data_IF_046047879224
#
_entry.id   IF_046047879224
#
_cell.length_a   1.000
_cell.length_b   1.000
_cell.length_c   1.000
_cell.angle_alpha   90.00
_cell.angle_beta   90.00
_cell.angle_gamma   90.00
#
_symmetry.space_group_name_H-M   'P 1'
#
loop_
_entity.id
_entity.type
_entity.pdbx_description
1 polymer ?
#
# COMPACT_ATOMS: atom_id res chain seq x y z
N UNK A 1 40.48 30.50 11.60
CA UNK A 1 40.64 29.71 13.14
C UNK A 1 39.43 28.31 13.02
N UNK A 2 39.71 27.29 13.85
CA UNK A 2 38.79 26.54 13.88
C UNK A 2 37.42 27.01 13.61
N UNK A 3 37.28 27.92 14.17
CA UNK A 3 35.36 28.22 13.98
C UNK A 3 35.28 28.07 12.56
N UNK A 4 35.60 28.26 11.65
CA UNK A 4 35.21 27.92 10.23
C UNK A 4 34.85 26.97 9.68
N UNK A 5 35.93 25.37 10.56
CA UNK A 5 35.52 24.07 10.21
C UNK A 5 34.44 23.74 10.50
N UNK A 6 33.81 24.30 12.26
CA UNK A 6 33.39 23.99 12.54
C UNK A 6 31.94 24.33 12.09
N UNK A 7 31.49 25.30 11.40
CA UNK A 7 30.45 26.01 10.67
C UNK A 7 30.23 24.56 9.51
N UNK A 8 31.18 24.21 8.83
CA UNK A 8 31.41 23.25 7.50
C UNK A 8 30.60 21.70 8.39
N UNK A 9 31.10 21.76 9.67
CA UNK A 9 30.55 20.47 9.87
C UNK A 9 29.13 20.45 10.11
N UNK A 10 28.92 21.53 10.90
CA UNK A 10 27.61 21.76 10.98
C UNK A 10 26.23 21.54 10.07
N UNK A 11 26.73 22.02 9.12
CA UNK A 11 25.74 22.36 7.57
C UNK A 11 25.65 20.91 7.08
N UNK A 12 26.78 19.76 7.64
CA UNK A 12 26.20 18.21 7.02
C UNK A 12 25.28 17.77 8.15
N UNK A 13 24.74 18.25 9.47
CA UNK A 13 24.44 17.26 10.17
C UNK A 13 22.94 17.50 10.60
N UNK A 14 22.56 18.28 10.18
CA UNK A 14 20.59 18.99 10.69
C UNK A 14 19.82 18.27 9.75
N UNK A 15 19.76 17.98 8.21
CA UNK A 15 19.04 17.33 7.30
C UNK A 15 19.45 16.58 7.07
N UNK A 16 18.89 15.28 8.21
CA UNK A 16 18.73 14.27 7.37
C UNK A 16 17.59 13.98 6.40
N UNK A 17 17.71 13.03 5.22
CA UNK A 17 16.48 12.15 4.14
C UNK A 17 15.11 11.95 5.26
N UNK A 18 14.07 12.60 4.58
CA UNK A 18 12.73 12.12 5.43
C UNK A 18 11.72 11.69 4.37
N UNK A 19 11.35 10.88 4.82
CA UNK A 19 10.07 10.60 3.90
C UNK A 19 8.96 10.12 4.21
N UNK A 20 7.94 10.53 3.85
CA UNK A 20 5.96 10.30 4.20
C UNK A 20 5.43 9.77 3.00
N UNK A 21 4.65 8.91 3.39
CA UNK A 21 4.08 8.08 2.28
C UNK A 21 2.64 8.35 2.42
N UNK A 22 1.97 7.67 1.26
CA UNK A 22 0.62 7.57 1.54
C UNK A 22 -0.37 6.80 -0.05
N UNK A 23 -0.86 5.52 0.35
CA UNK A 23 -1.02 4.20 -0.63
C UNK A 23 -1.99 4.43 -0.39
N UNK A 24 -2.67 4.56 -2.02
CA UNK A 24 -4.10 4.79 -2.44
C UNK A 24 -3.93 3.79 -4.07
N UNK A 25 -5.25 3.71 -3.88
CA UNK A 25 -5.70 3.24 -5.44
C UNK A 25 -5.25 4.57 -6.37
N UNK A 26 -5.76 4.24 -8.00
CA UNK A 26 -5.17 5.56 -8.39
C UNK A 26 -6.18 7.05 -8.40
N UNK A 27 -7.40 6.49 -7.73
CA UNK A 27 -7.98 7.40 -7.48
C UNK A 27 -8.22 8.03 -6.39
N UNK A 28 -6.96 7.91 -5.53
CA UNK A 28 -6.96 7.98 -4.01
C UNK A 28 -7.32 7.40 -2.61
N UNK A 29 -7.92 6.64 -3.33
CA UNK A 29 -9.04 5.85 -2.28
C UNK A 29 -8.14 4.78 -1.56
N UNK A 30 -8.41 4.15 -0.54
CA UNK A 30 -8.07 3.25 0.83
C UNK A 30 -8.75 2.07 0.73
N UNK A 31 -9.40 1.52 -0.36
CA UNK A 31 -10.51 0.54 -0.49
C UNK A 31 -10.16 0.10 -1.65
N UNK A 32 -10.01 -0.90 -2.18
CA UNK A 32 -9.84 -1.60 -3.34
C UNK A 32 -11.01 -3.11 -3.15
N UNK A 33 -11.12 -3.42 -4.28
CA UNK A 33 -12.08 -4.65 -4.04
C UNK A 33 -10.78 -6.00 -3.92
N UNK A 34 -11.74 -7.22 -3.80
CA UNK A 34 -10.96 -8.46 -3.65
C UNK A 34 -11.34 -9.18 -5.46
N UNK A 35 -10.09 -10.46 -4.99
CA UNK A 35 -10.60 -11.46 -6.07
C UNK A 35 -10.15 -10.91 -7.52
N UNK A 36 -9.10 -9.62 -7.82
CA UNK A 36 -8.72 -9.37 -9.11
C UNK A 36 -7.60 -8.49 -8.95
N UNK A 37 -6.66 -8.22 -10.06
CA UNK A 37 -5.86 -7.45 -10.03
C UNK A 37 -6.43 -6.28 -9.97
N UNK A 38 -5.64 -5.03 -9.08
CA UNK A 38 -5.79 -3.62 -9.12
C UNK A 38 -4.58 -2.88 -8.47
N UNK A 39 -4.31 -1.33 -9.23
CA UNK A 39 -3.43 -0.90 -9.97
C UNK A 39 -3.44 0.05 -8.29
N UNK A 40 -2.33 0.29 -7.74
CA UNK A 40 -1.95 1.31 -6.60
C UNK A 40 -1.01 1.79 -6.82
N UNK A 41 -0.54 2.76 -6.25
CA UNK A 41 0.50 3.30 -5.65
C UNK A 41 0.76 4.59 -4.83
N UNK A 42 1.65 4.33 -4.28
CA UNK A 42 2.44 4.66 -2.93
C UNK A 42 3.27 6.14 -3.26
N UNK A 43 2.79 7.08 -2.79
CA UNK A 43 2.89 8.79 -3.08
C UNK A 43 3.87 9.04 -2.10
N UNK A 44 5.37 8.87 -2.09
CA UNK A 44 6.36 9.41 -1.53
C UNK A 44 6.69 10.89 -1.67
N UNK A 45 6.32 11.24 0.05
CA UNK A 45 6.87 13.20 -0.29
C UNK A 45 8.36 12.73 0.35
N UNK A 46 9.28 13.71 -0.30
CA UNK A 46 10.56 13.58 0.36
C UNK A 46 11.01 15.02 0.81
N UNK A 47 11.97 14.68 1.51
CA UNK A 47 12.54 16.21 2.47
C UNK A 47 13.95 15.90 2.51
N UNK A 48 15.17 16.88 1.90
CA UNK A 48 16.77 16.82 2.05
C UNK A 48 17.48 16.02 1.90
N UNK A 49 16.55 15.60 0.42
CA UNK A 49 17.34 15.00 -0.71
C UNK A 49 18.80 15.39 -0.69
N UNK A 50 19.61 15.16 -1.39
CA UNK A 50 21.04 15.79 -2.64
C UNK A 50 20.35 15.75 -3.43
N UNK A 51 20.03 17.15 -4.25
CA UNK A 51 19.76 17.51 -5.54
C UNK A 51 20.88 16.74 -6.57
N UNK A 52 20.46 15.80 -7.71
CA UNK A 52 21.55 15.58 -8.49
C UNK A 52 22.00 14.07 -8.53
N UNK A 53 21.45 13.59 -7.01
CA UNK A 53 22.03 12.18 -6.89
C UNK A 53 20.69 11.27 -6.76
N UNK A 54 21.23 9.88 -7.00
CA UNK A 54 20.30 8.78 -7.37
C UNK A 54 20.09 8.22 -6.55
N UNK A 55 18.62 7.99 -6.23
CA UNK A 55 18.36 7.48 -4.75
C UNK A 55 17.20 6.10 -5.61
N UNK A 56 17.54 5.20 -4.51
CA UNK A 56 16.02 4.13 -5.02
C UNK A 56 15.07 3.83 -3.71
N UNK A 57 13.93 4.26 -4.29
CA UNK A 57 12.68 3.59 -3.61
C UNK A 57 12.53 2.64 -3.64
N UNK A 58 12.18 1.63 -2.42
CA UNK A 58 11.74 0.52 -2.43
C UNK A 58 10.78 0.44 -1.62
N UNK A 59 9.50 -0.28 -2.10
CA UNK A 59 8.16 -0.44 -1.74
C UNK A 59 8.07 -2.06 -1.83
N UNK A 60 8.07 -2.38 -0.17
CA UNK A 60 6.89 -3.54 0.19
C UNK A 60 5.98 -3.78 0.74
N UNK A 61 5.04 -4.47 0.52
CA UNK A 61 3.63 -4.77 1.52
C UNK A 61 3.65 -6.26 2.14
N UNK A 62 2.96 -5.72 3.08
CA UNK A 62 3.07 -6.48 4.49
C UNK A 62 1.06 -6.38 4.52
N UNK A 63 0.89 -7.46 5.01
CA UNK A 63 -0.69 -7.93 5.18
C UNK A 63 -0.76 -7.69 6.38
N UNK A 64 -2.15 -7.47 6.11
CA UNK A 64 -2.98 -7.35 7.93
C UNK A 64 -3.80 -7.71 8.91
N UNK A 65 -4.08 -8.34 9.03
CA UNK A 65 -5.40 -9.45 9.21
C UNK A 65 -6.50 -8.41 9.95
N UNK A 66 -8.09 -9.21 10.30
CA UNK A 66 -8.86 -8.73 10.62
C UNK A 66 -8.80 -7.95 12.16
N UNK A 67 -7.87 -8.82 12.88
CA UNK A 67 -7.51 -8.31 14.21
C UNK A 67 -6.61 -7.29 14.06
N UNK A 68 -5.92 -6.82 12.98
CA UNK A 68 -4.83 -5.86 12.99
C UNK A 68 -3.51 -6.60 13.31
N UNK A 69 -3.12 -8.01 12.89
CA UNK A 69 -1.89 -8.27 13.36
C UNK A 69 -1.23 -8.09 12.17
N UNK A 70 -0.05 -8.45 12.10
CA UNK A 70 0.92 -8.29 10.49
C UNK A 70 1.12 -10.21 10.49
N UNK A 71 0.60 -10.41 9.40
CA UNK A 71 1.10 -11.31 8.88
C UNK A 71 2.52 -11.90 8.12
N UNK A 72 3.38 -10.64 8.01
CA UNK A 72 4.23 -10.61 7.13
C UNK A 72 3.67 -9.98 5.76
N UNK A 73 5.31 -10.21 4.96
CA UNK A 73 5.05 -9.94 3.32
C UNK A 73 3.99 -10.62 2.71
N UNK A 74 3.40 -9.52 1.79
CA UNK A 74 2.70 -10.30 0.65
C UNK A 74 3.87 -11.03 -0.72
N UNK A 75 3.13 -12.29 -0.40
CA UNK A 75 3.64 -12.97 -1.44
C UNK A 75 3.19 -12.89 -2.55
N UNK A 76 3.69 -13.37 -3.40
CA UNK A 76 3.47 -13.39 -5.48
C UNK A 76 2.83 -15.40 -5.07
N UNK A 77 2.25 -15.21 -6.10
CA UNK A 77 2.13 -16.97 -6.48
C UNK A 77 3.38 -18.15 -6.33
N UNK A 78 4.76 -17.55 -6.75
CA UNK A 78 5.89 -18.41 -6.24
C UNK A 78 6.42 -17.98 -4.84
N UNK A 79 5.71 -17.69 -4.10
CA UNK A 79 6.00 -17.11 -3.16
C UNK A 79 7.07 -15.92 -2.54
N UNK A 80 7.53 -15.76 -3.65
CA UNK A 80 8.26 -14.53 -3.64
C UNK A 80 7.33 -12.98 -2.71
N UNK A 81 8.30 -12.63 -2.09
CA UNK A 81 7.86 -11.07 -1.30
C UNK A 81 7.95 -9.74 -2.68
N UNK A 82 6.10 -9.65 -2.88
CA UNK A 82 5.86 -8.49 -3.47
C UNK A 82 6.41 -7.41 -3.53
N UNK A 83 7.69 -6.54 -3.88
CA UNK A 83 8.22 -5.68 -3.95
C UNK A 83 8.56 -5.03 -4.92
N UNK A 84 8.85 -3.66 -5.19
CA UNK A 84 8.68 -2.59 -6.61
C UNK A 84 9.77 -1.76 -5.82
N UNK A 85 10.66 -1.48 -6.76
CA UNK A 85 11.87 -0.77 -6.53
C UNK A 85 11.84 0.75 -8.08
N UNK A 86 12.10 2.03 -7.57
CA UNK A 86 12.14 2.43 -9.03
C UNK A 86 13.05 3.88 -8.49
N UNK A 87 14.23 3.43 -9.03
CA UNK A 87 15.25 4.76 -9.34
C UNK A 87 14.81 6.32 -9.65
N UNK A 88 15.35 7.07 -8.80
CA UNK A 88 15.02 8.81 -8.85
C UNK A 88 15.96 9.38 -8.59
N UNK A 89 16.34 10.81 -9.59
CA UNK A 89 17.33 11.80 -9.24
C UNK A 89 16.62 12.96 -8.87
N UNK A 90 16.34 13.26 -7.93
CA UNK A 90 15.74 14.61 -7.56
C UNK A 90 16.62 15.69 -7.66
N UNK A 91 15.44 16.57 -8.34
CA UNK A 91 16.38 17.90 -8.83
C UNK A 91 16.03 18.69 -7.67
N UNK A 92 15.30 19.01 -6.79
CA UNK A 92 15.61 19.69 -5.51
C UNK A 92 15.53 18.71 -4.16
N UNK A 93 15.86 19.55 -3.06
CA UNK A 93 15.71 18.70 -1.63
C UNK A 93 14.69 17.72 -1.33
N UNK A 94 13.20 18.91 -1.64
CA UNK A 94 12.06 18.27 -1.24
C UNK A 94 11.33 18.21 -2.51
N UNK A 95 10.26 16.83 -2.84
CA UNK A 95 9.65 16.65 -3.59
C UNK A 95 9.02 15.56 -3.01
N UNK A 96 8.47 15.08 -4.70
CA UNK A 96 7.46 13.59 -4.28
C UNK A 96 8.05 12.54 -5.42
N UNK A 97 7.46 11.55 -5.28
CA UNK A 97 7.70 10.48 -6.43
C UNK A 97 6.77 9.38 -6.25
N UNK A 98 5.93 8.74 -6.78
CA UNK A 98 5.33 8.11 -7.24
C UNK A 98 5.80 6.77 -7.60
N UNK A 99 5.58 5.41 -6.38
CA UNK A 99 5.45 4.47 -6.62
C UNK A 99 4.18 3.40 -6.96
N UNK A 100 4.70 3.24 -8.82
CA UNK A 100 3.58 2.13 -9.11
C UNK A 100 3.48 0.56 -8.43
N UNK A 101 2.41 0.39 -8.38
CA UNK A 101 2.23 -1.42 -8.28
C UNK A 101 0.80 -1.87 -8.59
N UNK A 102 0.69 -2.87 -9.01
CA UNK A 102 -0.43 -3.63 -9.37
C UNK A 102 -0.23 -5.07 -8.28
N UNK A 103 -1.57 -5.44 -7.81
CA UNK A 103 -1.43 -6.29 -6.60
C UNK A 103 -2.57 -7.37 -6.91
N UNK A 104 -2.62 -8.16 -7.01
CA UNK A 104 -3.65 -9.35 -7.38
C UNK A 104 -4.07 -9.89 -5.74
N UNK A 105 -5.41 -9.05 -5.51
CA UNK A 105 -6.04 -9.17 -4.06
C UNK A 105 -6.53 -10.61 -3.86
N UNK A 106 -6.72 -11.46 -5.04
CA UNK A 106 -7.00 -12.85 -4.39
C UNK A 106 -7.00 -13.37 -3.66
N UNK A 107 -7.89 -13.83 -2.21
CA UNK A 107 -7.30 -14.28 -1.23
C UNK A 107 -7.19 -13.42 0.02
N UNK A 108 -7.16 -12.08 -0.34
CA UNK A 108 -6.92 -11.14 0.73
C UNK A 108 -8.52 -10.77 1.44
N UNK A 109 -9.07 -10.70 0.80
CA UNK A 109 -10.89 -9.62 1.39
C UNK A 109 -10.81 -10.07 2.84
N UNK A 110 -11.27 -8.64 2.93
CA UNK A 110 -11.70 -8.13 4.28
C UNK A 110 -9.96 -8.36 5.24
N UNK A 111 -8.65 -8.02 4.58
CA UNK A 111 -7.37 -7.92 4.92
C UNK A 111 -7.18 -6.99 4.95
N UNK A 112 -6.17 -6.28 5.51
CA UNK A 112 -5.78 -4.59 5.00
C UNK A 112 -4.00 -5.34 4.26
N UNK A 113 -3.66 -4.01 3.25
CA UNK A 113 -2.60 -4.41 2.74
C UNK A 113 -1.84 -2.71 3.45
N UNK A 114 -0.18 -3.01 3.72
CA UNK A 114 0.22 -2.28 3.95
C UNK A 114 1.69 -1.87 3.78
N UNK A 115 1.69 -0.51 3.07
CA UNK A 115 2.88 -0.60 2.09
C UNK A 115 4.38 -0.05 3.05
N UNK A 116 5.26 -0.64 3.29
CA UNK A 116 7.11 -0.40 3.62
C UNK A 116 7.18 0.51 2.50
N UNK A 117 7.93 1.48 2.95
CA UNK A 117 8.80 1.94 2.07
C UNK A 117 10.24 2.23 2.94
N UNK A 118 11.54 1.81 1.80
CA UNK A 118 12.75 2.10 1.70
C UNK A 118 13.59 3.17 0.86
N UNK A 119 13.74 4.27 1.49
CA UNK A 119 14.37 5.26 0.48
C UNK A 119 16.31 5.20 0.80
N UNK A 120 16.59 4.51 -0.10
CA UNK A 120 18.00 4.25 -0.50
C UNK A 120 18.91 5.03 -1.37
N UNK A 121 20.24 5.27 -0.76
CA UNK A 121 21.35 5.95 -1.64
C UNK A 121 22.63 4.83 -1.54
N UNK A 122 23.45 4.75 -2.50
CA UNK A 122 24.48 3.55 -2.65
C UNK A 122 24.22 2.58 -2.18
N UNK A 123 23.17 1.98 -1.89
CA UNK A 123 22.78 0.92 -1.40
C UNK A 123 22.20 0.78 -0.07
N UNK A 124 22.24 2.17 0.56
CA UNK A 124 22.04 1.90 2.13
C UNK A 124 21.02 2.66 2.46
N UNK A 125 20.05 2.13 3.13
CA UNK A 125 18.98 2.91 3.83
C UNK A 125 19.30 4.17 4.13
N UNK A 126 18.55 5.21 3.80
CA UNK A 126 18.80 6.54 4.29
C UNK A 126 17.92 7.51 4.94
N UNK A 127 16.26 6.65 4.97
CA UNK A 127 14.61 7.02 5.29
C UNK A 127 14.07 5.63 5.35
N UNK A 128 13.49 5.61 5.71
CA UNK A 128 12.06 4.85 5.79
C UNK A 128 10.66 4.59 6.29
N UNK A 129 9.58 4.48 5.92
CA UNK A 129 8.36 4.19 6.76
C UNK A 129 7.67 3.01 6.39
N UNK A 130 7.65 2.30 7.95
CA UNK A 130 7.79 1.07 7.88
C UNK A 130 6.91 0.54 9.29
N UNK A 131 5.46 1.45 9.15
CA UNK A 131 4.61 1.33 10.52
C UNK A 131 3.47 0.48 10.16
N UNK A 132 2.94 -0.71 10.51
CA UNK A 132 2.35 -1.76 10.22
C UNK A 132 0.72 -0.86 10.57
N UNK A 133 0.39 0.40 11.69
CA UNK A 133 -0.81 0.87 12.22
C UNK A 133 -1.03 2.19 11.49
N UNK A 134 -0.03 2.59 10.48
CA UNK A 134 -0.35 3.97 9.65
C UNK A 134 -1.57 3.63 8.80
N UNK A 135 -2.75 4.49 8.88
CA UNK A 135 -3.83 4.57 7.93
C UNK A 135 -3.16 4.53 6.70
N UNK A 136 -2.43 6.11 6.15
CA UNK A 136 -2.21 6.33 5.71
C UNK A 136 -1.10 5.63 4.19
N UNK A 137 -0.97 4.32 4.92
CA UNK A 137 -0.15 3.34 4.34
C UNK A 137 -0.89 2.25 4.11
N UNK A 138 -2.16 2.12 4.36
CA UNK A 138 -3.26 0.92 4.92
C UNK A 138 -3.80 0.94 3.75
N UNK A 139 -4.79 -0.07 2.74
CA UNK A 139 -5.45 -0.14 1.77
C UNK A 139 -6.19 -1.15 2.39
N UNK A 140 -7.53 -1.00 2.18
CA UNK A 140 -8.78 -2.38 2.84
C UNK A 140 -9.22 -2.87 1.59
N UNK A 141 -8.87 -4.32 1.67
CA UNK A 141 -9.96 -5.15 0.66
C UNK A 141 -10.89 -6.00 1.00
N UNK A 142 -11.88 -5.28 0.32
CA UNK A 142 -13.23 -5.39 0.90
C UNK A 142 -13.54 -6.82 0.51
N UNK A 143 -14.84 -6.83 1.58
CA UNK A 143 -15.27 -8.37 1.10
C UNK A 143 -16.26 -8.45 0.01
N UNK A 144 -16.28 -9.17 -0.86
CA UNK A 144 -16.60 -9.26 -1.66
C UNK A 144 -18.61 -9.75 -1.36
N UNK A 145 -19.28 -9.05 -1.32
CA UNK A 145 -20.92 -8.92 -1.78
C UNK A 145 -21.24 -9.90 -1.98
N UNK A 146 -22.40 -10.60 -1.04
CA UNK A 146 -22.85 -12.35 -1.10
C UNK A 146 -24.07 -11.99 -1.81
N UNK A 147 -24.24 -13.06 -2.86
CA UNK A 147 -25.11 -13.00 -3.77
C UNK A 147 -26.22 -13.46 -3.14
N UNK A 148 -27.45 -12.70 -3.26
CA UNK A 148 -28.39 -13.08 -2.40
C UNK A 148 -29.19 -14.37 -2.74
N UNK A 149 -28.77 -15.11 -1.62
CA UNK A 149 -29.46 -16.18 -1.86
C UNK A 149 -31.06 -16.47 -1.43
N UNK A 150 -31.50 -15.82 -1.20
CA UNK A 150 -33.26 -15.76 -1.08
C UNK A 150 -34.08 -16.05 -1.82
N UNK A 151 -33.71 -15.77 -3.28
CA UNK A 151 -34.66 -16.52 -4.16
C UNK A 151 -34.23 -17.24 -4.69
N UNK A 152 -33.21 -18.10 -4.09
CA UNK A 152 -33.25 -19.77 -4.22
C UNK A 152 -33.92 -20.02 -3.26
N UNK A 153 -34.24 -19.97 -2.06
CA UNK A 153 -34.89 -20.15 -1.28
C UNK A 153 -36.38 -20.10 -0.92
N UNK A 154 -36.86 -19.75 -2.00
CA UNK A 154 -38.00 -19.00 -2.10
C UNK A 154 -38.85 -20.05 -2.82
N UNK A 155 -39.03 -20.15 -2.99
CA UNK A 155 -39.71 -20.65 -3.79
C UNK A 155 -40.29 -21.33 -3.48
N UNK A 156 -40.10 -20.72 -3.12
CA UNK A 156 -40.90 -21.14 -3.24
C UNK A 156 -41.85 -21.39 -3.05
N UNK A 157 -41.63 -20.82 -3.30
CA UNK A 157 -42.75 -21.13 -2.82
C UNK A 157 -43.47 -21.19 -3.21
N UNK A 158 -42.83 -21.30 -3.37
CA UNK A 158 -44.23 -20.64 -3.09
C UNK A 158 -44.81 -21.62 -3.78
N UNK A 159 -44.75 -21.52 -3.78
CA UNK A 159 -44.79 -21.68 -3.53
C UNK A 159 -45.95 -21.74 -4.22
N UNK A 160 -45.81 -21.47 -4.00
CA UNK A 160 -47.10 -21.50 -4.41
C UNK A 160 -47.35 -22.02 -4.58
N UNK A 161 -47.55 -22.06 -4.03
CA UNK A 161 -48.22 -21.93 -4.47
C UNK A 161 -48.90 -22.07 -4.67
N UNK A 162 -48.95 -21.79 -4.43
CA UNK A 162 -49.17 -21.92 -4.52
C UNK A 162 -49.79 -22.50 -5.25
N UNK A 163 -49.68 -22.13 -5.13
CA UNK A 163 -50.58 -22.48 -6.20
C UNK A 163 -51.26 -22.89 -6.52
N UNK A 164 -51.23 -23.44 -6.14
CA UNK A 164 -51.63 -23.49 -6.06
C UNK A 164 -52.50 -24.13 -5.70
N UNK A 165 -52.63 -24.25 -5.92
CA UNK A 165 -53.38 -23.82 -5.77
C UNK A 165 -54.24 -24.05 -6.11
N UNK A 166 -54.20 -23.77 -6.17
CA UNK A 166 -55.06 -23.91 -6.25
C UNK A 166 -55.86 -23.98 -6.87
N UNK A 167 -56.19 -24.21 -6.63
CA UNK A 167 -56.50 -24.50 -7.47
C UNK A 167 -57.93 -24.80 -7.48
N UNK A 168 -58.58 -25.11 -7.19
CA UNK A 168 -59.06 -25.21 -6.93
C UNK A 168 -60.05 -25.34 -7.07
#
# INVERSE_FOLDING_TARGET
NGTTVDMGTIDDQPYKPLIQTEFTDEGGNHEVEANKEVKLKDTVSYNNLTPGQEYSQIMTIHVKDKDGKDEGELKDKDGKPVTTTIKFTPEKADGTVEVPYTVDTTGLEGKDIVAFESLQKDGKEVSAHADITDNNQTIHVKKTPETPKTPKSVPNTGQSPFAMVAVL
#
